data_IF_521381999345
#
_entry.id   IF_521381999345
#
_cell.length_a   1.000
_cell.length_b   1.000
_cell.length_c   1.000
_cell.angle_alpha   90.00
_cell.angle_beta   90.00
_cell.angle_gamma   90.00
#
_symmetry.space_group_name_H-M   'P 1'
#
loop_
_entity.id
_entity.type
_entity.pdbx_description
1 polymer ?
#
# COMPACT_ATOMS: atom_id res chain seq x y z
N UNK A 1 -4.95 -18.39 -15.09
CA UNK A 1 -4.43 -17.09 -14.15
C UNK A 1 -4.11 -16.39 -15.39
N UNK A 2 -4.28 -15.09 -15.30
CA UNK A 2 -3.25 -13.89 -16.13
C UNK A 2 -2.27 -13.56 -15.66
N UNK A 3 -1.38 -12.77 -16.44
CA UNK A 3 -0.10 -11.75 -15.58
C UNK A 3 -0.60 -10.68 -14.88
N UNK A 4 -0.27 -10.24 -13.66
CA UNK A 4 -0.46 -9.39 -12.83
C UNK A 4 0.15 -8.22 -13.62
N UNK A 5 -0.34 -7.06 -13.46
CA UNK A 5 0.33 -5.63 -13.75
C UNK A 5 1.80 -5.40 -13.54
N UNK A 6 2.53 -4.80 -14.03
CA UNK A 6 4.03 -4.33 -13.38
C UNK A 6 4.06 -2.88 -12.55
N UNK A 7 4.11 -2.73 -11.68
CA UNK A 7 4.43 -2.02 -10.74
C UNK A 7 5.40 -0.86 -11.03
N UNK A 8 6.32 -0.96 -11.78
CA UNK A 8 6.63 -0.04 -12.36
C UNK A 8 6.00 0.76 -13.35
N UNK A 9 6.68 2.32 -13.53
CA UNK A 9 6.26 3.36 -14.64
C UNK A 9 4.81 3.53 -14.47
N UNK A 10 4.25 3.45 -13.97
CA UNK A 10 3.00 3.66 -12.52
C UNK A 10 3.16 5.05 -12.53
N UNK A 11 2.63 5.70 -12.86
CA UNK A 11 1.66 7.14 -12.26
C UNK A 11 1.41 7.25 -10.18
N UNK A 12 1.81 7.08 -9.40
CA UNK A 12 1.36 7.53 -8.49
C UNK A 12 1.05 8.34 -7.50
N UNK A 13 -0.11 8.20 -6.99
CA UNK A 13 -0.68 9.84 -6.07
C UNK A 13 0.24 9.75 -5.06
N UNK A 14 1.31 10.17 -5.04
CA UNK A 14 2.33 10.90 -4.24
C UNK A 14 2.95 11.74 -4.27
N UNK A 15 3.17 13.04 -3.20
CA UNK A 15 4.11 14.11 -3.95
C UNK A 15 5.25 13.85 -3.13
N UNK A 16 6.29 13.71 -4.06
CA UNK A 16 7.91 13.61 -3.09
C UNK A 16 8.73 15.29 -3.16
N UNK A 17 8.02 15.94 -3.50
CA UNK A 17 8.38 17.74 -3.96
C UNK A 17 9.26 17.66 -4.96
N UNK A 18 9.57 16.57 -6.26
CA UNK A 18 10.12 16.68 -7.31
C UNK A 18 11.54 15.47 -6.79
N UNK A 19 11.79 14.94 -5.55
CA UNK A 19 12.14 13.50 -5.55
C UNK A 19 11.58 12.44 -5.88
N UNK A 20 12.23 11.64 -6.94
CA UNK A 20 11.70 10.24 -7.20
C UNK A 20 11.06 9.20 -6.22
N UNK A 21 9.96 8.32 -6.59
CA UNK A 21 9.20 7.27 -5.59
C UNK A 21 10.10 6.29 -5.82
N UNK A 22 10.18 5.26 -4.73
CA UNK A 22 10.26 3.69 -4.95
C UNK A 22 9.40 3.07 -4.84
N UNK A 23 9.05 1.96 -5.30
CA UNK A 23 8.11 0.55 -4.54
C UNK A 23 8.99 0.04 -3.74
N UNK A 24 8.82 0.07 -2.75
CA UNK A 24 9.25 -1.26 -1.80
C UNK A 24 8.92 -2.34 -1.57
N UNK A 25 7.55 -2.78 -1.90
CA UNK A 25 7.02 -4.30 -1.99
C UNK A 25 6.28 -3.91 -3.17
N UNK A 26 5.95 -5.31 -3.24
CA UNK A 26 4.83 -5.77 -4.31
C UNK A 26 4.24 -7.22 -3.94
N UNK A 27 2.83 -6.99 -4.46
CA UNK A 27 2.65 -8.72 -4.39
C UNK A 27 0.96 -8.61 -5.62
N UNK A 28 0.62 -9.95 -5.85
CA UNK A 28 -0.26 -9.77 -6.56
C UNK A 28 -1.24 -11.09 -6.35
N UNK A 29 -2.77 -10.80 -7.04
CA UNK A 29 -3.68 -12.08 -6.41
C UNK A 29 -4.86 -11.06 -7.20
N UNK A 30 -5.60 -12.14 -7.40
CA UNK A 30 -6.79 -11.65 -7.98
C UNK A 30 -8.20 -10.98 -6.87
N UNK A 31 -8.02 -10.04 -6.82
CA UNK A 31 -8.54 -8.79 -5.29
C UNK A 31 -9.90 -8.93 -5.51
N UNK A 32 -10.52 -9.15 -6.73
CA UNK A 32 -11.88 -8.46 -7.20
C UNK A 32 -12.78 -10.37 -7.17
N UNK A 33 -12.20 -11.14 -7.74
CA UNK A 33 -12.84 -12.32 -8.03
C UNK A 33 -13.16 -12.43 -9.70
N UNK A 34 -12.95 -11.30 -10.73
CA UNK A 34 -12.91 -11.50 -11.80
C UNK A 34 -12.19 -12.32 -12.76
N UNK A 35 -11.06 -12.92 -12.09
CA UNK A 35 -9.80 -14.24 -12.31
C UNK A 35 -8.60 -13.39 -13.50
N UNK A 36 -8.44 -12.19 -13.24
CA UNK A 36 -7.71 -11.25 -13.23
C UNK A 36 -6.88 -10.43 -12.07
N UNK A 37 -5.41 -10.92 -12.38
CA UNK A 37 -4.80 -10.36 -11.41
C UNK A 37 -4.74 -9.31 -11.21
N UNK A 38 -5.22 -8.73 -9.99
CA UNK A 38 -4.37 -6.83 -9.60
C UNK A 38 -2.71 -7.54 -9.21
N UNK A 39 -2.12 -6.12 -8.99
CA UNK A 39 -0.68 -5.71 -8.20
C UNK A 39 -1.27 -5.04 -6.94
N UNK A 40 -0.64 -4.81 -6.15
CA UNK A 40 -0.73 -4.22 -4.97
C UNK A 40 1.21 -3.66 -4.82
N UNK A 41 1.36 -2.33 -5.01
CA UNK A 41 2.62 -1.97 -4.30
C UNK A 41 2.50 -0.91 -3.46
N UNK A 42 3.34 -0.89 -2.31
CA UNK A 42 3.95 -0.31 -1.29
C UNK A 42 4.68 1.04 -1.61
N UNK A 43 4.77 1.78 -1.71
CA UNK A 43 5.52 3.01 -2.64
C UNK A 43 5.85 4.32 -1.46
N UNK A 44 6.77 5.00 -1.41
CA UNK A 44 7.11 5.84 -1.04
C UNK A 44 7.93 6.88 -1.19
N UNK A 45 8.23 7.39 -0.71
CA UNK A 45 9.58 9.18 -1.87
C UNK A 45 10.57 8.33 -1.37
N UNK A 46 11.43 8.01 -2.22
CA UNK A 46 12.95 7.91 -2.29
C UNK A 46 13.68 9.02 -1.36
N UNK A 47 14.47 8.31 0.09
CA UNK A 47 15.00 9.47 0.23
C UNK A 47 16.60 8.57 1.33
N UNK A 48 17.34 9.34 1.18
CA UNK A 48 18.94 9.02 1.42
C UNK A 48 18.97 8.23 3.17
N UNK A 49 17.65 8.92 3.71
CA UNK A 49 18.28 8.57 5.18
C UNK A 49 16.32 8.37 5.98
N UNK A 50 16.30 7.86 6.93
CA UNK A 50 14.80 7.81 7.18
C UNK A 50 14.20 6.49 6.60
N UNK A 51 12.74 6.57 6.37
CA UNK A 51 11.77 5.62 6.52
C UNK A 51 10.36 6.60 6.60
N UNK A 52 10.47 6.72 5.07
CA UNK A 52 9.28 7.97 5.03
C UNK A 52 8.11 7.25 4.86
N UNK A 53 6.77 7.56 5.23
CA UNK A 53 5.77 7.51 5.14
C UNK A 53 5.26 6.75 3.54
N UNK A 54 4.33 5.40 4.03
CA UNK A 54 4.41 4.80 2.78
C UNK A 54 2.70 4.65 2.34
N UNK A 55 2.56 4.90 0.96
CA UNK A 55 1.41 4.57 0.49
C UNK A 55 1.13 3.32 -0.20
N UNK A 56 0.12 2.95 -0.27
CA UNK A 56 -0.38 1.36 -0.25
C UNK A 56 -1.39 1.51 -1.66
N UNK A 57 -1.16 0.89 -2.99
CA UNK A 57 -1.66 1.24 -3.81
C UNK A 57 -2.03 0.45 -4.93
N UNK A 58 -3.82 -0.19 -5.21
CA UNK A 58 -4.02 -1.12 -6.15
C UNK A 58 -4.23 -0.75 -7.29
N UNK A 59 -3.07 -1.73 -8.48
CA UNK A 59 -2.86 -1.74 -9.63
C UNK A 59 -3.73 -2.56 -10.83
N UNK A 60 -4.59 -2.11 -11.58
CA UNK A 60 -4.91 -3.27 -12.99
C UNK A 60 -4.27 -2.35 -13.90
N UNK A 61 -4.28 -3.27 -15.21
CA UNK A 61 -3.83 -3.37 -16.52
C UNK A 61 -4.57 -1.66 -16.96
N UNK A 62 -3.46 -1.48 -17.48
CA UNK A 62 -3.79 -0.33 -18.92
C UNK A 62 -4.98 -0.52 -19.61
N UNK A 63 -5.82 0.51 -19.76
CA UNK A 63 -6.75 0.30 -21.01
C UNK A 63 -6.46 -0.38 -22.21
N UNK A 64 -5.62 -0.05 -22.54
CA UNK A 64 -4.80 -0.69 -24.19
C UNK A 64 -3.70 -1.21 -24.02
N UNK A 65 -3.25 -2.27 -24.82
CA UNK A 65 -1.82 -2.96 -25.03
C UNK A 65 -0.92 -2.12 -24.74
N UNK A 66 0.38 -2.34 -24.04
CA UNK A 66 1.14 -1.77 -23.85
C UNK A 66 1.30 0.06 -23.28
N UNK A 67 -0.27 0.02 -22.81
CA UNK A 67 -0.16 0.78 -21.50
C UNK A 67 -0.12 0.77 -20.11
N UNK A 68 0.67 2.00 -19.66
CA UNK A 68 0.71 1.78 -18.17
C UNK A 68 -0.21 1.17 -17.12
N UNK A 69 0.27 0.26 -16.57
CA UNK A 69 -0.75 -0.06 -15.18
C UNK A 69 -0.90 1.65 -14.56
N UNK A 70 -2.69 1.37 -14.08
CA UNK A 70 -3.45 2.33 -13.20
C UNK A 70 -3.54 2.28 -11.89
N UNK A 71 -3.54 3.26 -11.07
CA UNK A 71 -4.65 2.77 -10.22
C UNK A 71 -5.59 3.49 -9.73
N UNK A 72 -6.57 2.19 -9.02
CA UNK A 72 -7.75 2.18 -9.16
C UNK A 72 -8.16 2.19 -7.29
N UNK A 73 -7.00 2.04 -6.43
CA UNK A 73 -7.51 2.26 -5.49
C UNK A 73 -6.22 2.69 -4.34
N UNK A 74 -6.57 3.57 -3.27
CA UNK A 74 -5.46 3.88 -2.14
C UNK A 74 -6.08 3.15 -0.90
N UNK A 75 -5.45 2.10 -0.63
CA UNK A 75 -5.53 1.41 0.44
C UNK A 75 -4.65 1.75 1.91
N UNK A 76 -3.56 2.84 1.96
CA UNK A 76 -3.05 3.75 2.92
C UNK A 76 -2.97 4.73 1.71
N UNK A 77 -3.10 5.99 2.67
CA UNK A 77 -2.27 7.35 2.29
C UNK A 77 -1.14 7.70 2.53
N UNK A 78 0.04 8.11 1.91
CA UNK A 78 0.88 8.65 2.42
C UNK A 78 1.03 9.79 3.90
N UNK A 79 -0.95 10.78 3.78
CA UNK A 79 -0.77 11.42 4.94
C UNK A 79 -0.87 10.70 5.94
N UNK A 80 -1.88 9.49 6.60
CA UNK A 80 -1.74 8.42 7.46
C UNK A 80 -0.14 8.34 7.75
N UNK A 81 0.99 8.74 7.79
CA UNK A 81 2.05 8.74 8.46
C UNK A 81 2.71 7.64 9.01
N UNK A 82 2.15 6.27 7.70
CA UNK A 82 2.18 4.97 8.15
C UNK A 82 3.29 4.56 7.75
N UNK A 83 3.86 3.51 8.05
CA UNK A 83 5.00 2.71 7.43
C UNK A 83 4.73 1.56 7.28
N UNK A 84 4.71 0.88 6.13
CA UNK A 84 4.36 -0.90 6.43
C UNK A 84 5.83 -1.49 6.31
N UNK A 85 5.81 -2.35 7.12
CA UNK A 85 6.54 -3.41 7.30
C UNK A 85 6.43 -4.94 7.25
N UNK A 86 4.88 -5.02 7.21
CA UNK A 86 5.02 -6.69 6.83
C UNK A 86 3.50 -6.86 5.86
N UNK A 87 4.12 -7.34 5.08
CA UNK A 87 3.38 -7.17 3.58
C UNK A 87 2.93 -8.60 2.49
N UNK A 88 1.21 -8.90 2.00
CA UNK A 88 1.26 -10.16 0.99
C UNK A 88 -0.10 -9.61 0.99
N UNK A 89 -0.68 -10.55 -0.31
CA UNK A 89 -2.01 -10.84 -0.84
C UNK A 89 -1.74 -12.36 -0.77
N UNK A 90 -3.15 -13.07 -0.12
CA UNK A 90 -4.04 -14.19 0.23
C UNK A 90 -4.99 -14.19 0.03
N UNK A 91 -5.26 -15.20 -0.51
CA UNK A 91 -7.33 -15.44 -0.57
C UNK A 91 -8.29 -14.19 -0.89
N UNK A 92 -7.57 -13.54 -2.20
CA UNK A 92 -8.08 -12.15 -2.61
C UNK A 92 -8.44 -10.80 -1.46
N UNK A 93 -7.40 -11.08 -0.49
CA UNK A 93 -7.06 -10.65 0.89
C UNK A 93 -5.78 -9.74 0.32
N UNK A 94 -5.96 -8.33 1.08
CA UNK A 94 -4.37 -7.47 1.19
C UNK A 94 -4.18 -7.40 2.29
N UNK A 95 -3.08 -8.32 3.29
CA UNK A 95 -2.90 -8.26 4.46
C UNK A 95 -1.54 -6.69 4.60
N UNK A 96 -1.34 -5.97 5.64
CA UNK A 96 -0.01 -5.32 6.14
C UNK A 96 0.03 -5.45 7.66
N UNK A 97 1.00 -4.82 8.18
CA UNK A 97 1.50 -4.65 9.06
C UNK A 97 1.97 -2.70 9.04
N UNK A 98 1.27 -2.38 9.95
CA UNK A 98 1.68 -0.55 9.73
C UNK A 98 1.94 0.12 11.16
N UNK A 99 3.23 0.73 10.99
CA UNK A 99 3.65 1.46 11.79
C UNK A 99 3.10 2.81 12.31
N UNK A 100 2.86 3.52 13.09
CA UNK A 100 2.31 4.92 13.26
C UNK A 100 2.71 5.11 14.46
N UNK A 101 2.35 6.74 14.54
CA UNK A 101 2.31 7.31 15.71
C UNK A 101 1.21 7.91 16.56
N UNK A 102 1.06 7.53 17.75
CA UNK A 102 0.10 8.18 18.86
C UNK A 102 -0.34 9.06 19.05
N UNK A 103 0.72 10.44 18.99
CA UNK A 103 0.58 11.99 18.50
C UNK A 103 1.70 12.38 17.86
N UNK A 104 1.57 13.47 17.49
CA UNK A 104 2.61 13.80 17.09
C UNK A 104 4.03 14.44 17.65
N UNK A 105 4.19 14.28 19.10
CA UNK A 105 5.44 14.40 19.99
C UNK A 105 6.08 12.62 20.04
N UNK A 106 5.65 12.04 19.27
CA UNK A 106 6.23 10.84 19.32
C UNK A 106 7.45 11.16 17.99
N UNK A 107 8.88 10.91 18.56
CA UNK A 107 9.89 10.94 17.43
C UNK A 107 9.53 10.40 16.34
N UNK A 108 10.01 10.88 15.57
CA UNK A 108 10.00 9.81 13.94
C UNK A 108 11.03 8.58 14.16
N UNK A 109 11.96 8.85 14.41
CA UNK A 109 12.55 7.56 14.81
C UNK A 109 12.05 5.90 14.91
N UNK A 110 10.82 6.49 16.03
CA UNK A 110 10.45 5.57 16.99
C UNK A 110 8.69 5.29 16.87
N UNK A 111 8.66 5.18 16.10
CA UNK A 111 6.92 4.72 15.70
C UNK A 111 6.22 3.93 16.64
N UNK A 112 5.01 4.10 17.56
CA UNK A 112 4.89 3.57 19.12
C UNK A 112 3.70 2.94 18.85
N UNK A 113 2.43 2.95 17.46
CA UNK A 113 1.54 2.00 17.02
C UNK A 113 2.01 1.00 16.13
N UNK A 114 1.27 -0.19 16.36
CA UNK A 114 1.33 -1.31 15.59
C UNK A 114 -0.39 -1.13 15.40
N UNK A 115 -0.22 -1.88 13.95
CA UNK A 115 -1.52 -2.39 13.87
C UNK A 115 -1.39 -3.44 12.52
N UNK A 116 -1.98 -4.70 12.50
CA UNK A 116 -2.32 -5.42 11.74
C UNK A 116 -3.51 -5.45 10.77
N UNK A 117 -3.04 -5.56 9.78
CA UNK A 117 -4.81 -4.67 8.84
C UNK A 117 -5.02 -5.30 7.60
N UNK A 118 -6.22 -5.72 7.20
CA UNK A 118 -6.76 -6.61 6.30
C UNK A 118 -7.55 -5.80 5.05
N UNK A 119 -7.62 -5.68 3.77
CA UNK A 119 -8.32 -5.20 3.03
C UNK A 119 -9.01 -5.93 2.23
N UNK A 120 -10.22 -6.51 1.92
CA UNK A 120 -10.89 -7.22 0.71
C UNK A 120 -11.93 -6.37 0.43
N UNK A 121 -12.53 -6.52 -1.26
CA UNK A 121 -12.99 -6.10 -2.07
C UNK A 121 -14.27 -6.39 -1.87
N UNK A 122 -15.48 -5.36 -1.36
CA UNK A 122 -16.72 -5.79 -1.46
C UNK A 122 -17.61 -4.96 -2.28
N UNK A 123 -18.05 -4.56 -3.37
CA UNK A 123 -18.96 -4.25 -3.91
C UNK A 123 -18.66 -3.06 -4.49
N UNK A 124 -17.36 -2.99 -4.93
CA UNK A 124 -17.08 -2.02 -5.20
C UNK A 124 -15.99 -1.14 -4.71
N UNK A 125 -15.79 -1.61 -3.58
CA UNK A 125 -14.44 -0.86 -2.55
C UNK A 125 -13.69 -1.71 -2.27
N UNK A 126 -12.54 -1.21 -1.31
CA UNK A 126 -11.40 -2.06 -0.62
C UNK A 126 -12.52 -1.81 1.28
N UNK A 127 -12.85 -2.89 1.68
CA UNK A 127 -12.99 -2.60 3.40
C UNK A 127 -11.68 -2.71 3.75
N UNK A 128 -11.71 -1.99 4.64
CA UNK A 128 -10.82 -1.98 5.92
C UNK A 128 -11.08 -3.33 7.13
N UNK A 129 -10.25 -3.82 7.79
CA UNK A 129 -10.56 -4.59 8.74
C UNK A 129 -9.01 -4.54 10.06
N UNK A 130 -9.07 -4.50 11.02
CA UNK A 130 -7.66 -4.65 11.48
C UNK A 130 -8.06 -4.66 13.07
N UNK A 131 -7.21 -5.21 13.64
CA UNK A 131 -6.80 -5.44 15.52
C UNK A 131 -5.87 -3.82 15.49
N UNK A 132 -6.03 -3.12 16.38
CA UNK A 132 -4.99 -2.68 16.75
C UNK A 132 -4.13 -2.59 17.92
N UNK A 133 -2.97 -3.65 17.97
CA UNK A 133 -2.08 -3.83 19.05
C UNK A 133 -1.82 -2.61 20.00
N UNK A 134 -2.97 -2.23 20.93
CA UNK A 134 -2.82 -1.29 21.77
C UNK A 134 -1.70 -1.66 23.04
N UNK A 135 -0.27 -0.87 23.17
CA UNK A 135 0.55 -1.43 24.15
C UNK A 135 -0.26 -0.99 25.62
N UNK A 136 -0.28 -2.13 26.47
CA UNK A 136 -0.36 -1.91 28.02
C UNK A 136 0.37 -0.88 28.53
N UNK A 137 -0.23 0.03 29.49
CA UNK A 137 0.75 0.65 29.89
C UNK A 137 2.02 0.30 30.99
#
# INVERSE_FOLDING_TARGET
>A
MGTAPQAAGVTYPLDCGGAPHKVAARASGDLDGDGKPETVAVVHCEAGSGTPPSGVYVLTRGRQPGAPARVVATLVAPEDLKTVTGFSVRDGAVRATLLGYSSPDVPSCCPDEKEQVSWYWKGGSFVRTGQAEARSA
#
